data_IF_382719202485
#
_entry.id   IF_382719202485
#
_cell.length_a   1.000
_cell.length_b   1.000
_cell.length_c   1.000
_cell.angle_alpha   90.00
_cell.angle_beta   90.00
_cell.angle_gamma   90.00
#
_symmetry.space_group_name_H-M   'P 1'
#
loop_
_entity.id
_entity.type
_entity.pdbx_description
1 polymer ?
#
# COMPACT_ATOMS: atom_id res chain seq x y z
N UNK A 1 9.64 3.09 -16.21
CA UNK A 1 9.69 2.25 -15.13
C UNK A 1 9.30 1.29 -14.16
N UNK A 2 8.86 2.21 -13.53
CA UNK A 2 7.83 1.47 -12.14
C UNK A 2 6.81 0.35 -12.45
N UNK A 3 6.10 0.37 -13.49
CA UNK A 3 5.46 -0.88 -13.91
C UNK A 3 6.14 -2.32 -14.26
N UNK A 4 7.02 -2.39 -14.48
CA UNK A 4 8.18 -3.61 -14.87
C UNK A 4 8.40 -3.85 -13.94
N UNK A 5 8.89 -2.61 -12.81
CA UNK A 5 9.35 -3.59 -10.99
C UNK A 5 7.69 -4.05 -10.37
N UNK A 6 6.84 -3.71 -10.63
CA UNK A 6 5.06 -4.35 -10.26
C UNK A 6 4.93 -5.70 -10.67
N UNK A 7 5.43 -6.02 -12.41
CA UNK A 7 5.45 -7.08 -13.03
C UNK A 7 6.00 -8.26 -12.23
N UNK A 8 7.06 -7.65 -12.02
CA UNK A 8 8.79 -8.47 -11.80
C UNK A 8 8.20 -9.34 -10.27
N UNK A 9 7.89 -8.23 -9.84
CA UNK A 9 7.32 -8.51 -7.94
C UNK A 9 6.01 -9.69 -8.32
N UNK A 10 5.45 -9.46 -9.10
CA UNK A 10 3.78 -10.72 -8.97
C UNK A 10 4.49 -11.66 -9.72
N UNK A 11 5.10 -11.91 -10.88
CA UNK A 11 5.47 -12.75 -11.14
C UNK A 11 6.59 -13.62 -10.47
N UNK A 12 7.55 -13.16 -9.59
CA UNK A 12 8.31 -14.11 -8.15
C UNK A 12 7.09 -14.13 -7.27
N UNK A 13 6.49 -13.61 -7.00
CA UNK A 13 5.02 -14.11 -5.94
C UNK A 13 4.31 -15.45 -6.38
N UNK A 14 4.14 -15.19 -7.96
CA UNK A 14 3.72 -16.05 -8.45
C UNK A 14 4.26 -17.49 -8.80
N UNK A 15 5.46 -17.33 -8.74
CA UNK A 15 6.15 -19.02 -8.38
C UNK A 15 6.38 -19.10 -7.81
N UNK A 16 6.28 -18.36 -6.22
CA UNK A 16 6.34 -19.27 -5.26
C UNK A 16 7.24 -18.93 -4.23
N UNK A 17 7.74 -17.49 -4.39
CA UNK A 17 8.72 -16.74 -4.01
C UNK A 17 7.77 -15.97 -2.57
N UNK A 18 8.42 -16.05 -1.07
CA UNK A 18 8.07 -15.28 -0.12
C UNK A 18 8.93 -13.71 -0.30
N UNK A 19 8.09 -12.63 -0.05
CA UNK A 19 8.60 -11.56 -0.77
C UNK A 19 8.11 -10.57 0.82
N UNK A 20 9.14 -9.99 1.21
CA UNK A 20 9.14 -8.88 2.25
C UNK A 20 9.21 -7.40 1.83
N UNK A 21 8.80 -6.50 1.42
CA UNK A 21 9.14 -5.11 1.28
C UNK A 21 8.56 -3.87 1.98
N UNK A 22 9.55 -2.64 2.23
CA UNK A 22 8.52 -2.11 2.79
C UNK A 22 8.99 -0.81 1.49
N UNK A 23 6.99 0.06 1.14
CA UNK A 23 7.06 0.84 0.53
C UNK A 23 6.30 2.29 0.89
N UNK A 24 6.60 3.46 0.57
CA UNK A 24 5.84 4.16 0.96
C UNK A 24 4.76 4.73 0.09
N UNK A 25 4.86 3.97 -1.08
CA UNK A 25 3.31 4.03 -1.90
C UNK A 25 2.58 3.11 -1.94
N UNK A 26 1.50 3.32 -1.27
CA UNK A 26 0.37 1.90 -0.98
C UNK A 26 -0.73 2.13 -2.25
N UNK A 27 -0.11 2.27 -3.43
CA UNK A 27 -0.85 1.83 -4.56
C UNK A 27 0.20 0.61 -4.94
N UNK A 28 1.15 0.76 -4.18
CA UNK A 28 2.23 -0.53 -5.13
C UNK A 28 1.79 -1.72 -3.86
N UNK A 29 1.55 -1.30 -2.87
CA UNK A 29 1.32 -2.34 -1.76
C UNK A 29 0.10 -2.78 -1.75
N UNK A 30 -1.29 -2.78 -2.54
CA UNK A 30 -2.01 -2.56 -2.81
C UNK A 30 -2.67 -3.26 -4.02
N UNK A 31 -1.16 -3.34 -4.77
CA UNK A 31 -1.38 -3.99 -6.27
C UNK A 31 -0.89 -5.25 -5.95
N UNK A 32 0.02 -6.01 -5.28
CA UNK A 32 0.60 -7.13 -5.16
C UNK A 32 0.47 -7.70 -3.44
N UNK A 33 0.33 -7.09 -2.90
CA UNK A 33 0.94 -7.37 -1.73
C UNK A 33 -0.54 -8.86 -0.92
N UNK A 34 -0.20 -9.59 -0.54
CA UNK A 34 -1.16 -10.67 0.20
C UNK A 34 -1.42 -10.01 1.77
N UNK A 35 -0.63 -9.49 2.46
CA UNK A 35 -0.97 -9.00 3.41
C UNK A 35 -0.38 -7.45 3.55
N UNK A 36 -0.48 -6.24 4.73
CA UNK A 36 0.15 -5.26 4.87
C UNK A 36 -0.08 -4.92 6.45
N UNK A 37 1.50 -4.37 6.56
CA UNK A 37 1.85 -4.47 7.77
C UNK A 37 2.18 -2.75 7.60
N UNK A 38 1.33 -2.07 8.60
CA UNK A 38 1.10 -0.98 9.25
C UNK A 38 1.71 -0.03 10.33
N UNK A 39 2.97 0.63 10.03
CA UNK A 39 3.49 1.34 11.06
C UNK A 39 2.78 2.74 11.80
N UNK A 40 2.22 2.79 12.52
CA UNK A 40 1.53 4.20 12.96
C UNK A 40 2.32 4.90 13.71
N UNK A 41 2.44 6.33 13.22
CA UNK A 41 3.07 7.35 13.90
C UNK A 41 3.36 7.57 15.64
N UNK A 42 2.49 6.34 16.15
CA UNK A 42 3.07 6.38 17.41
C UNK A 42 3.37 5.12 18.00
N UNK A 43 4.37 3.90 16.82
CA UNK A 43 4.70 2.88 16.54
C UNK A 43 3.75 2.01 16.88
N UNK A 44 2.70 2.16 16.82
CA UNK A 44 1.95 1.08 17.52
C UNK A 44 1.51 -0.08 15.68
N UNK A 45 1.55 -1.14 15.88
CA UNK A 45 1.60 -2.31 14.34
C UNK A 45 0.41 -2.89 14.00
N UNK A 46 0.00 -2.64 12.91
CA UNK A 46 -1.25 -3.46 12.63
C UNK A 46 -0.76 -4.45 11.56
N UNK A 47 -1.60 -5.37 11.62
CA UNK A 47 -1.32 -6.53 10.15
C UNK A 47 -2.66 -6.78 9.62
N UNK A 48 -2.78 -6.87 8.23
CA UNK A 48 -4.17 -7.72 8.01
C UNK A 48 -4.05 -7.43 6.08
N UNK A 49 -5.36 -7.77 5.74
CA UNK A 49 -5.97 -7.33 4.38
C UNK A 49 -5.34 -6.52 3.58
N UNK A 50 -5.12 -5.93 2.61
CA UNK A 50 -5.06 -4.64 1.67
C UNK A 50 -6.19 -3.61 1.70
N UNK A 51 -7.58 -4.39 1.71
CA UNK A 51 -8.86 -3.90 1.93
C UNK A 51 -8.97 -3.26 3.31
N UNK A 52 -8.58 -3.75 4.38
CA UNK A 52 -8.80 -3.71 5.77
C UNK A 52 -7.59 -2.33 6.58
N UNK A 53 -6.24 -2.63 5.54
CA UNK A 53 -4.79 -1.86 5.99
C UNK A 53 -5.07 -0.65 5.29
N UNK A 54 -5.44 -0.59 3.25
CA UNK A 54 -5.42 0.54 2.91
C UNK A 54 -6.48 1.38 2.82
N UNK A 55 -7.62 1.63 3.87
CA UNK A 55 -8.84 2.21 4.07
C UNK A 55 -8.24 3.62 3.64
N UNK A 56 -9.29 4.68 3.29
CA UNK A 56 -9.49 6.32 3.24
C UNK A 56 -8.87 6.79 4.13
N UNK A 57 -9.06 6.42 5.47
CA UNK A 57 -9.41 6.89 7.01
C UNK A 57 -8.17 6.68 7.52
N UNK A 58 -7.21 5.05 7.10
CA UNK A 58 -6.05 5.28 7.62
C UNK A 58 -5.13 5.51 7.06
N UNK A 59 -4.86 5.46 5.63
CA UNK A 59 -4.38 6.42 4.54
C UNK A 59 -4.19 7.65 5.22
N UNK A 60 -5.59 8.48 5.82
CA UNK A 60 -5.67 9.90 6.35
C UNK A 60 -4.77 9.96 7.80
N UNK A 61 -4.70 9.40 8.01
CA UNK A 61 -3.79 9.41 9.44
C UNK A 61 -2.65 8.92 8.98
N UNK A 62 -2.25 8.02 8.37
CA UNK A 62 -0.97 7.29 8.57
C UNK A 62 -0.27 8.68 7.24
N UNK A 63 -1.03 9.47 6.69
CA UNK A 63 0.10 10.31 5.46
C UNK A 63 -0.48 12.24 6.49
N UNK A 64 -1.10 12.36 7.25
CA UNK A 64 -1.40 13.19 8.31
C UNK A 64 -2.16 14.37 7.51
N UNK A 65 -2.90 13.95 6.26
CA UNK A 65 -4.00 14.56 5.76
C UNK A 65 -5.59 14.37 5.84
N UNK A 66 -5.96 15.32 5.57
CA UNK A 66 -7.82 14.94 5.53
C UNK A 66 -8.03 13.80 4.31
N UNK A 67 -9.46 12.73 4.73
CA UNK A 67 -9.71 12.36 3.97
C UNK A 67 -9.86 12.72 2.62
N UNK A 68 -10.26 13.54 2.12
CA UNK A 68 -10.76 14.75 0.87
C UNK A 68 -9.30 14.69 0.13
N UNK A 69 -8.53 15.30 0.57
CA UNK A 69 -6.54 15.18 0.55
C UNK A 69 -6.57 14.05 -0.30
N UNK A 70 -6.89 12.82 0.69
CA UNK A 70 -6.46 11.96 0.23
C UNK A 70 -6.87 11.44 -1.02
N UNK A 71 -8.31 11.46 -1.06
CA UNK A 71 -9.50 10.86 -2.34
C UNK A 71 -9.09 11.88 -3.55
N UNK A 72 -8.80 12.98 -3.27
CA UNK A 72 -7.93 13.92 -4.58
C UNK A 72 -7.07 13.47 -5.19
N UNK A 73 -5.89 13.19 -4.54
CA UNK A 73 -4.30 12.42 -4.95
C UNK A 73 -4.68 10.97 -5.82
N UNK A 74 -5.61 10.39 -4.72
CA UNK A 74 -5.62 8.81 -5.36
C UNK A 74 -5.93 8.39 -6.56
N UNK A 75 -7.58 9.67 -6.62
CA UNK A 75 -7.75 9.66 -8.55
C UNK A 75 -7.02 10.42 -9.27
N UNK A 76 -6.19 11.59 -8.40
CA UNK A 76 -5.23 12.36 -9.85
C UNK A 76 -4.03 11.04 -10.41
N UNK A 77 -3.87 10.05 -9.28
CA UNK A 77 -2.54 9.16 -9.91
C UNK A 77 -3.41 8.07 -10.49
N UNK A 78 -4.54 7.79 -10.41
CA UNK A 78 -5.39 7.01 -11.67
C UNK A 78 -5.79 7.28 -12.91
N UNK A 79 -4.98 8.01 -13.00
CA UNK A 79 -5.28 8.78 -14.76
C UNK A 79 -4.11 8.72 -15.49
#
# INVERSE_FOLDING_TARGET
HQIQLLDTLAQLKNNGMTMLMSTHHTLHANAIADSIIQVEPDGRVTQGLPTEQLTTNKLAALYRVSADQIHHHLSAISR
#
